data_IF_307208950382
#
_entry.id   IF_307208950382
#
_cell.length_a   1.000
_cell.length_b   1.000
_cell.length_c   1.000
_cell.angle_alpha   90.00
_cell.angle_beta   90.00
_cell.angle_gamma   90.00
#
_symmetry.space_group_name_H-M   'P 1'
#
loop_
_entity.id
_entity.type
_entity.pdbx_description
1 polymer ?
#
# COMPACT_ATOMS: atom_id res chain seq x y z
N UNK A 1 -4.38 9.75 -15.81
CA UNK A 1 -4.94 9.33 -14.17
C UNK A 1 -4.19 10.25 -12.93
N UNK A 2 -2.90 9.49 -13.06
CA UNK A 2 -1.98 9.34 -11.71
C UNK A 2 -1.28 11.35 -11.08
N UNK A 3 -1.34 11.99 -13.00
CA UNK A 3 -0.89 13.62 -12.85
C UNK A 3 -1.88 14.36 -12.12
N UNK A 4 -3.32 13.78 -12.93
CA UNK A 4 -4.20 14.29 -11.99
C UNK A 4 -4.67 13.87 -10.54
N UNK A 5 -3.94 12.82 -10.11
CA UNK A 5 -4.32 12.59 -8.39
C UNK A 5 -3.53 13.63 -7.74
N UNK A 6 -1.95 13.73 -8.37
CA UNK A 6 -1.35 14.15 -7.76
C UNK A 6 -1.19 15.64 -7.56
N UNK A 7 -2.18 16.27 -8.80
CA UNK A 7 -2.57 17.62 -8.59
C UNK A 7 -3.66 18.23 -7.93
N UNK A 8 -4.71 16.99 -7.75
CA UNK A 8 -5.61 16.96 -6.48
C UNK A 8 -5.22 16.89 -5.07
N UNK A 9 -4.50 16.31 -5.22
CA UNK A 9 -3.32 15.89 -3.67
C UNK A 9 -2.86 17.33 -3.21
N UNK A 10 -2.05 17.86 -4.24
CA UNK A 10 -2.07 19.53 -3.54
C UNK A 10 -2.75 20.47 -3.23
N UNK A 11 -3.59 20.73 -4.00
CA UNK A 11 -4.74 21.06 -3.36
C UNK A 11 -5.55 20.50 -2.26
N UNK A 12 -5.91 19.75 -1.95
CA UNK A 12 -6.07 18.39 -0.41
C UNK A 12 -5.33 18.70 0.53
N UNK A 13 -4.00 18.65 0.31
CA UNK A 13 -3.00 18.78 1.73
C UNK A 13 -3.33 20.61 1.54
N UNK A 14 -2.99 21.58 0.65
CA UNK A 14 -3.86 22.90 1.05
C UNK A 14 -4.32 23.67 1.38
N UNK A 15 -5.57 22.89 1.56
CA UNK A 15 -7.39 23.02 2.22
C UNK A 15 -6.91 22.33 3.52
N UNK A 16 -6.05 22.07 3.93
CA UNK A 16 -6.01 21.03 5.30
C UNK A 16 -7.36 20.00 4.74
N UNK A 17 -7.62 19.23 3.68
CA UNK A 17 -8.45 18.38 3.80
C UNK A 17 -8.16 16.73 4.33
N UNK A 18 -7.30 16.73 5.41
CA UNK A 18 -6.68 15.75 6.38
C UNK A 18 -7.10 16.10 7.67
N UNK A 19 -7.38 17.14 7.98
CA UNK A 19 -7.89 17.39 9.34
C UNK A 19 -8.69 16.55 10.21
N UNK A 20 -9.88 16.27 9.44
CA UNK A 20 -10.63 15.25 9.97
C UNK A 20 -10.21 13.63 10.30
N UNK A 21 -9.49 13.60 9.37
CA UNK A 21 -8.72 11.97 9.33
C UNK A 21 -7.91 11.89 10.27
N UNK A 22 -7.14 13.00 11.19
CA UNK A 22 -6.39 12.58 12.00
C UNK A 22 -6.86 12.10 13.44
N UNK A 23 -6.55 11.13 14.12
CA UNK A 23 -6.98 10.22 15.22
C UNK A 23 -5.73 10.85 16.64
N UNK A 24 -6.09 10.81 17.90
CA UNK A 24 -4.92 11.10 18.68
C UNK A 24 -5.23 9.83 19.25
N UNK A 25 -5.52 8.63 18.72
CA UNK A 25 -5.83 7.39 20.02
C UNK A 25 -4.92 6.42 19.33
N UNK A 26 -4.42 6.48 18.60
CA UNK A 26 -2.99 5.75 18.29
C UNK A 26 -1.66 6.49 16.92
N UNK A 27 -1.12 7.52 17.79
CA UNK A 27 -0.09 7.78 16.89
C UNK A 27 1.18 6.99 16.05
N UNK A 28 1.57 5.96 16.75
CA UNK A 28 2.35 5.47 16.46
C UNK A 28 1.59 3.34 15.78
N UNK A 29 0.79 3.15 16.07
CA UNK A 29 0.06 1.78 15.70
C UNK A 29 -1.08 2.28 15.16
N UNK A 30 -1.18 2.22 13.63
CA UNK A 30 -2.60 2.29 13.01
C UNK A 30 -3.93 2.10 13.66
N UNK A 31 -4.44 3.68 14.02
CA UNK A 31 -5.79 3.63 14.83
C UNK A 31 -6.81 3.01 14.38
N UNK A 32 -7.87 2.32 15.23
CA UNK A 32 -9.49 2.15 14.74
C UNK A 32 -10.23 3.69 14.67
N UNK A 33 -10.98 3.69 13.87
CA UNK A 33 -11.91 5.11 14.12
C UNK A 33 -13.22 4.28 14.17
N UNK A 34 -14.33 4.97 15.13
CA UNK A 34 -15.54 5.15 15.28
C UNK A 34 -15.99 6.08 13.91
N UNK A 35 -17.12 4.98 13.11
CA UNK A 35 -16.80 5.44 11.65
C UNK A 35 -18.37 7.00 11.38
N UNK A 36 -18.86 7.73 12.74
CA UNK A 36 -19.32 8.34 12.50
C UNK A 36 -19.35 10.14 12.12
N UNK A 37 -18.86 10.44 11.10
CA UNK A 37 -19.40 11.53 10.16
C UNK A 37 -18.59 11.49 8.91
N UNK A 38 -18.99 11.61 7.35
CA UNK A 38 -18.16 11.69 6.49
C UNK A 38 -19.30 12.42 5.63
N UNK A 39 -18.92 13.74 5.34
CA UNK A 39 -19.61 14.48 4.63
C UNK A 39 -18.59 15.91 4.15
N UNK A 40 -18.20 15.66 2.93
CA UNK A 40 -17.54 16.91 2.52
C UNK A 40 -16.63 16.06 0.75
N UNK A 41 -17.86 15.87 -0.22
CA UNK A 41 -17.62 15.70 -1.33
C UNK A 41 -16.18 17.07 -2.16
N UNK A 42 -15.62 16.03 -2.21
CA UNK A 42 -14.33 16.74 -3.72
C UNK A 42 -14.95 16.07 -5.06
N UNK A 43 -15.17 17.03 -5.82
CA UNK A 43 -15.58 16.01 -7.68
C UNK A 43 -14.20 15.79 -8.57
N UNK A 44 -13.21 14.73 -8.30
CA UNK A 44 -12.68 14.49 -9.37
C UNK A 44 -13.52 14.70 -10.62
N UNK A 45 -13.15 15.03 -11.84
CA UNK A 45 -13.59 14.55 -13.11
C UNK A 45 -13.41 13.61 -13.28
N UNK A 46 -14.21 13.05 -14.52
CA UNK A 46 -14.49 11.64 -14.99
C UNK A 46 -13.11 11.39 -15.36
N UNK A 47 -12.35 10.31 -14.61
CA UNK A 47 -11.03 9.83 -14.77
C UNK A 47 -11.43 9.09 -16.18
N UNK A 48 -9.97 9.25 -17.11
CA UNK A 48 -10.55 7.98 -18.17
C UNK A 48 -9.75 7.33 -18.38
N UNK A 49 -8.88 6.80 -17.59
CA UNK A 49 -8.26 5.59 -17.30
C UNK A 49 -8.18 5.28 -16.09
N UNK A 50 -8.23 3.59 -16.26
CA UNK A 50 -7.91 2.86 -14.57
C UNK A 50 -6.93 2.68 -13.86
N UNK A 51 -6.94 3.23 -12.71
CA UNK A 51 -5.78 3.17 -11.93
C UNK A 51 -5.89 2.17 -10.86
N UNK A 52 -4.66 1.82 -9.86
CA UNK A 52 -4.62 0.33 -9.40
C UNK A 52 -3.92 0.48 -7.57
N UNK A 53 -3.97 1.62 -6.95
CA UNK A 53 -3.00 2.31 -6.27
C UNK A 53 -3.10 0.27 -5.30
N UNK A 54 -1.87 -0.03 -5.02
CA UNK A 54 -1.06 -0.69 -4.17
C UNK A 54 -0.62 -0.28 -2.98
N UNK A 55 -1.25 -0.35 -1.28
CA UNK A 55 -0.59 0.64 -0.57
C UNK A 55 -0.56 -0.35 1.01
N UNK A 56 -0.33 0.16 1.56
CA UNK A 56 -0.27 -0.88 2.66
C UNK A 56 -1.88 -1.15 3.74
N UNK A 57 -2.07 -2.24 4.83
CA UNK A 57 -3.14 -2.33 5.31
C UNK A 57 -3.43 -1.60 6.51
N UNK A 58 -2.54 -0.74 6.73
CA UNK A 58 -2.75 0.32 7.31
C UNK A 58 -3.60 1.20 7.86
N UNK A 59 -4.25 1.30 9.18
CA UNK A 59 -5.58 1.50 9.11
C UNK A 59 -5.82 2.67 9.27
N UNK A 60 -4.84 4.13 9.37
CA UNK A 60 -4.89 5.47 9.17
C UNK A 60 -5.00 5.31 7.74
N UNK A 61 -4.95 5.08 7.18
CA UNK A 61 -4.87 4.86 5.32
C UNK A 61 -6.22 4.39 5.12
N UNK A 62 -6.87 4.14 5.81
CA UNK A 62 -8.61 3.33 5.04
C UNK A 62 -9.23 4.60 4.28
N UNK A 63 -9.44 5.59 5.10
CA UNK A 63 -10.08 6.72 4.47
C UNK A 63 -9.40 7.71 4.22
N UNK A 64 -7.95 8.04 4.37
CA UNK A 64 -7.17 9.22 4.00
C UNK A 64 -7.00 8.83 2.72
N UNK A 65 -6.26 7.30 2.57
CA UNK A 65 -5.66 7.08 1.63
C UNK A 65 -6.51 7.79 0.23
N UNK A 66 -7.62 6.72 -0.38
CA UNK A 66 -8.48 7.47 -1.20
C UNK A 66 -9.28 8.86 -0.94
N UNK A 67 -9.31 9.28 0.21
CA UNK A 67 -9.82 10.95 0.33
C UNK A 67 -8.42 11.90 -0.36
N UNK A 68 -6.78 11.69 0.13
CA UNK A 68 -5.74 12.43 -0.42
C UNK A 68 -5.63 12.16 -2.28
N UNK A 69 -5.70 10.90 -2.33
CA UNK A 69 -5.99 11.18 -3.83
C UNK A 69 -7.07 11.13 -4.68
N UNK A 70 -8.41 11.83 -3.97
CA UNK A 70 -9.79 12.42 -4.92
C UNK A 70 -10.48 10.69 -4.83
N UNK A 71 -10.19 9.67 -4.69
CA UNK A 71 -10.65 8.69 -5.55
C UNK A 71 -12.42 8.31 -4.36
N UNK A 72 -13.12 8.06 -5.12
CA UNK A 72 -14.46 7.28 -4.94
C UNK A 72 -14.87 5.92 -5.30
N UNK A 73 -16.09 5.70 -4.67
CA UNK A 73 -16.21 4.26 -4.66
C UNK A 73 -16.43 3.69 -6.45
N UNK A 74 -15.73 3.06 -6.73
CA UNK A 74 -15.72 2.85 -8.63
C UNK A 74 -14.52 3.55 -9.31
N UNK A 75 -13.63 4.29 -9.04
CA UNK A 75 -12.60 5.06 -9.62
C UNK A 75 -11.34 4.48 -9.71
N UNK A 76 -11.29 3.23 -8.83
CA UNK A 76 -9.73 2.66 -8.54
C UNK A 76 -10.19 0.98 -8.20
N UNK A 77 -9.21 0.54 -8.49
CA UNK A 77 -8.52 -1.12 -7.83
C UNK A 77 -7.77 -0.86 -6.61
N UNK A 78 -8.34 -0.43 -5.26
CA UNK A 78 -6.93 0.02 -4.27
C UNK A 78 -6.92 -2.16 -3.87
N UNK A 79 -5.62 -2.04 -3.81
CA UNK A 79 -5.04 -3.20 -3.39
C UNK A 79 -4.07 -3.30 -1.94
N UNK A 80 -4.39 -3.62 -1.20
CA UNK A 80 -3.79 -3.81 0.48
C UNK A 80 -3.31 -4.36 0.65
N UNK A 81 -2.09 -4.34 1.25
CA UNK A 81 -1.57 -5.61 2.24
C UNK A 81 -0.22 -4.96 2.84
N UNK A 82 0.57 -6.08 4.16
CA UNK A 82 1.09 -5.79 4.99
C UNK A 82 2.74 -4.88 3.87
N UNK A 83 2.86 -3.50 4.32
CA UNK A 83 3.97 -2.64 4.12
C UNK A 83 3.97 -2.41 2.92
N UNK A 84 2.51 -2.24 1.67
CA UNK A 84 2.89 -1.97 0.57
C UNK A 84 3.50 -3.00 -0.29
N UNK A 85 4.17 -4.18 -0.59
CA UNK A 85 4.89 -4.53 -0.63
C UNK A 85 4.65 -5.41 -1.86
N UNK A 86 5.48 -6.13 -3.35
CA UNK A 86 5.40 -7.39 -3.63
C UNK A 86 6.62 -7.77 -3.08
N UNK A 87 6.51 -9.34 -2.57
CA UNK A 87 7.53 -9.87 -2.17
C UNK A 87 7.80 -11.02 -2.89
N UNK A 88 6.94 -11.70 -3.94
CA UNK A 88 8.31 -12.20 -5.37
C UNK A 88 6.71 -11.74 -5.86
N UNK A 89 7.52 -12.55 -7.20
CA UNK A 89 6.72 -12.20 -8.66
C UNK A 89 5.17 -12.95 -9.14
N UNK A 90 5.04 -14.08 -8.07
CA UNK A 90 4.16 -14.59 -8.28
C UNK A 90 3.00 -14.40 -6.77
N UNK A 91 3.33 -13.77 -6.31
CA UNK A 91 2.92 -13.29 -4.70
C UNK A 91 0.90 -12.97 -5.00
N UNK A 92 0.29 -12.96 -3.84
CA UNK A 92 -1.21 -12.50 -3.92
C UNK A 92 -1.08 -10.81 -4.40
N UNK A 93 -0.52 -9.92 -4.13
CA UNK A 93 -0.48 -8.89 -4.83
C UNK A 93 -0.54 -8.93 -6.20
N UNK A 94 0.68 -9.19 -6.78
CA UNK A 94 1.35 -8.99 -8.08
C UNK A 94 0.07 -10.17 -9.17
N UNK A 95 -1.01 -10.93 -8.61
CA UNK A 95 -1.78 -12.02 -9.21
C UNK A 95 -2.63 -10.73 -8.95
N UNK A 96 -3.05 -10.16 -8.09
CA UNK A 96 -4.43 -9.19 -8.14
C UNK A 96 -3.94 -7.64 -9.03
N UNK A 97 -3.07 -7.36 -9.05
CA UNK A 97 -2.37 -6.58 -10.20
C UNK A 97 -2.40 -6.55 -11.83
N UNK A 98 -1.99 -8.29 -11.93
CA UNK A 98 -2.36 -8.79 -13.43
C UNK A 98 -3.95 -9.05 -13.73
N UNK A 99 -4.63 -9.48 -12.42
CA UNK A 99 -6.18 -9.47 -12.64
C UNK A 99 -6.49 -8.01 -13.20
N UNK A 100 -6.27 -6.96 -12.17
CA UNK A 100 -6.52 -5.72 -12.42
C UNK A 100 -6.36 -4.77 -13.91
N UNK A 101 -4.99 -5.50 -14.29
CA UNK A 101 -4.76 -5.38 -15.93
C UNK A 101 -5.71 -6.10 -16.90
N UNK A 102 -5.64 -7.34 -16.74
CA UNK A 102 -6.13 -7.87 -18.28
C UNK A 102 -8.13 -7.87 -17.65
N UNK A 103 -8.39 -7.94 -16.60
CA UNK A 103 -9.70 -7.98 -16.49
C UNK A 103 -10.87 -6.70 -16.24
N UNK A 104 -9.83 -5.74 -15.48
CA UNK A 104 -10.87 -4.43 -15.12
C UNK A 104 -10.15 -2.93 -15.87
N UNK A 105 -9.27 -3.35 -16.76
CA UNK A 105 -8.58 -2.60 -17.76
C UNK A 105 -7.91 -1.24 -16.96
N UNK A 106 -6.87 -2.12 -16.23
CA UNK A 106 -6.02 -1.18 -15.41
C UNK A 106 -4.69 -0.77 -16.17
N UNK A 107 -4.62 0.49 -16.29
CA UNK A 107 -3.29 1.02 -17.51
C UNK A 107 -2.52 1.99 -16.66
N UNK A 108 -2.74 1.91 -15.44
CA UNK A 108 -1.76 3.00 -14.30
C UNK A 108 -1.73 2.69 -12.78
N UNK A 109 -0.61 2.11 -12.63
CA UNK A 109 -0.48 1.48 -11.32
C UNK A 109 0.27 2.31 -10.40
N UNK A 110 -0.24 2.44 -9.19
CA UNK A 110 0.18 3.15 -7.90
C UNK A 110 1.33 2.59 -7.09
N UNK A 111 2.66 2.62 -6.46
CA UNK A 111 2.70 1.84 -5.25
C UNK A 111 2.98 3.09 -4.22
N UNK A 112 2.32 3.01 -3.27
CA UNK A 112 1.86 4.11 -2.26
C UNK A 112 2.19 3.33 -0.69
N UNK A 113 3.33 3.36 -0.53
CA UNK A 113 4.19 3.56 0.56
C UNK A 113 3.76 4.88 1.85
N UNK A 114 3.84 4.73 2.85
CA UNK A 114 3.45 5.72 4.05
C UNK A 114 4.85 5.59 5.16
N UNK A 115 4.68 7.19 5.70
CA UNK A 115 5.12 7.29 6.45
C UNK A 115 4.92 6.55 7.78
N UNK A 116 5.98 5.93 8.43
CA UNK A 116 6.03 5.67 9.87
C UNK A 116 4.95 4.38 9.31
N UNK A 117 5.57 3.57 8.65
CA UNK A 117 4.92 1.97 8.61
C UNK A 117 5.56 1.21 9.55
N UNK A 118 5.08 0.17 10.33
CA UNK A 118 4.89 -0.86 11.12
C UNK A 118 5.88 -1.72 10.27
N UNK A 119 5.98 -1.74 9.10
CA UNK A 119 6.61 -2.73 8.16
C UNK A 119 7.97 -3.00 8.67
N UNK A 120 8.44 -1.44 8.83
CA UNK A 120 9.74 -1.52 8.61
C UNK A 120 10.72 -1.78 10.05
N UNK A 121 9.95 -2.42 10.67
CA UNK A 121 10.31 -2.96 12.21
C UNK A 121 9.97 -4.79 12.08
N UNK A 122 10.03 -5.02 10.90
CA UNK A 122 8.98 -6.82 10.75
C UNK A 122 10.49 -7.29 10.39
N UNK A 123 10.72 -8.51 11.31
CA UNK A 123 11.81 -9.39 11.48
C UNK A 123 11.14 -10.53 11.84
N UNK A 124 11.72 -12.19 11.07
CA UNK A 124 11.75 -13.11 11.56
C UNK A 124 11.43 -13.57 12.89
N UNK A 125 12.36 -13.34 13.53
CA UNK A 125 12.97 -12.92 14.66
C UNK A 125 11.94 -12.40 16.08
N UNK A 126 11.27 -11.60 15.40
CA UNK A 126 10.42 -10.53 16.02
C UNK A 126 8.70 -11.63 15.95
N UNK A 127 8.42 -12.05 14.96
CA UNK A 127 7.47 -13.11 14.26
C UNK A 127 7.87 -14.15 15.19
N UNK A 128 8.59 -14.96 15.43
CA UNK A 128 9.11 -16.07 16.17
C UNK A 128 8.47 -16.05 17.49
N UNK A 129 9.24 -15.58 18.11
CA UNK A 129 8.88 -14.44 19.61
C UNK A 129 7.41 -14.70 19.85
N UNK A 130 7.18 -14.15 19.15
CA UNK A 130 5.21 -14.01 19.44
C UNK A 130 4.23 -14.71 19.22
N UNK A 131 4.70 -15.70 18.19
CA UNK A 131 4.24 -16.67 17.44
C UNK A 131 4.55 -18.14 18.58
N UNK A 132 5.62 -18.04 19.19
CA UNK A 132 5.76 -18.74 20.48
C UNK A 132 5.29 -18.88 21.81
N UNK A 133 4.95 -17.37 21.86
CA UNK A 133 4.19 -17.01 23.28
C UNK A 133 2.79 -17.07 22.81
N UNK A 134 2.04 -17.23 21.19
CA UNK A 134 1.14 -17.76 21.14
C UNK A 134 0.77 -19.44 21.20
N UNK A 135 1.69 -20.01 21.79
CA UNK A 135 1.67 -21.62 21.60
C UNK A 135 2.37 -22.19 20.38
N UNK A 136 2.48 -21.52 19.41
CA UNK A 136 3.09 -22.43 17.86
C UNK A 136 4.28 -22.67 18.62
N UNK A 137 4.80 -23.97 18.03
CA UNK A 137 6.03 -25.12 18.15
C UNK A 137 7.10 -24.33 16.87
N UNK A 138 8.67 -24.55 17.46
CA UNK A 138 9.30 -24.87 16.62
C UNK A 138 9.20 -26.17 15.60
N UNK A 139 8.63 -26.94 16.17
CA UNK A 139 8.76 -28.19 15.17
C UNK A 139 7.66 -28.30 13.97
N UNK A 140 6.70 -27.22 13.91
CA UNK A 140 5.41 -26.82 13.14
C UNK A 140 6.55 -25.98 12.27
N UNK A 141 6.92 -25.35 12.80
CA UNK A 141 8.06 -23.63 12.02
C UNK A 141 8.78 -24.46 10.91
N UNK A 142 9.83 -25.29 11.54
CA UNK A 142 10.41 -26.46 11.20
C UNK A 142 10.15 -27.07 10.00
N UNK A 143 8.78 -27.74 10.29
CA UNK A 143 7.87 -28.32 9.04
C UNK A 143 7.37 -27.56 7.61
N UNK A 144 6.92 -25.77 8.06
CA UNK A 144 7.06 -24.80 7.38
C UNK A 144 8.10 -25.12 6.19
N UNK A 145 9.25 -24.37 6.94
CA UNK A 145 10.42 -24.77 6.28
C UNK A 145 10.80 -25.60 5.23
N UNK A 146 10.32 -26.83 5.97
CA UNK A 146 10.72 -28.33 5.17
C UNK A 146 9.79 -28.33 4.08
N UNK A 147 8.62 -27.30 3.61
CA UNK A 147 8.05 -27.39 2.57
C UNK A 147 9.00 -26.25 1.88
N UNK A 148 9.72 -26.21 2.34
CA UNK A 148 10.27 -24.79 0.98
C UNK A 148 9.83 -23.40 1.42
N UNK A 149 9.09 -23.12 2.25
CA UNK A 149 8.70 -21.69 2.64
C UNK A 149 9.72 -20.86 3.56
N UNK A 150 10.54 -20.46 2.96
CA UNK A 150 11.64 -19.45 3.78
C UNK A 150 10.74 -18.19 4.27
N UNK A 151 11.10 -18.53 5.73
CA UNK A 151 10.48 -17.96 6.79
C UNK A 151 10.27 -16.43 6.95
N UNK A 152 11.99 -16.37 6.89
CA UNK A 152 13.01 -15.66 6.92
C UNK A 152 12.75 -14.33 6.11
N UNK A 153 13.00 -14.91 4.89
CA UNK A 153 12.41 -14.05 3.40
C UNK A 153 11.02 -13.82 3.69
N UNK A 154 10.12 -14.48 3.97
CA UNK A 154 8.37 -14.21 3.71
C UNK A 154 7.88 -13.12 4.93
N UNK A 155 8.57 -13.27 6.37
CA UNK A 155 8.39 -12.42 7.33
C UNK A 155 9.22 -11.27 7.31
N UNK A 156 9.89 -10.86 6.66
CA UNK A 156 10.80 -9.59 6.61
C UNK A 156 10.02 -8.46 6.34
N UNK A 157 10.30 -7.53 6.61
CA UNK A 157 10.20 -5.72 6.38
C UNK A 157 11.01 -5.66 5.04
N UNK A 158 11.07 -4.04 5.21
CA UNK A 158 11.87 -3.19 4.90
C UNK A 158 13.02 -2.35 5.86
N UNK A 159 13.70 -2.18 5.43
CA UNK A 159 14.70 -0.87 6.11
C UNK A 159 14.89 0.70 5.92
N UNK A 160 14.18 0.75 4.94
CA UNK A 160 14.05 2.08 4.28
C UNK A 160 12.87 2.13 2.71
N UNK A 161 11.92 3.03 3.01
CA UNK A 161 10.89 2.96 2.92
C UNK A 161 10.86 3.24 1.29
N UNK A 162 11.54 4.22 1.05
CA UNK A 162 11.88 4.93 -0.72
C UNK A 162 12.25 3.58 -1.43
N UNK A 163 13.34 2.95 -1.10
CA UNK A 163 14.08 1.44 -1.16
C UNK A 163 12.77 0.47 -1.83
N UNK A 164 12.39 0.20 -0.63
CA UNK A 164 11.07 -0.42 -0.80
C UNK A 164 10.27 -0.51 -1.99
N UNK A 165 9.83 1.13 -1.91
CA UNK A 165 8.80 1.56 -2.83
C UNK A 165 9.77 1.44 -4.45
N UNK A 166 10.95 1.67 -4.76
CA UNK A 166 11.38 1.53 -5.96
C UNK A 166 11.75 0.07 -6.10
N UNK A 167 11.81 -1.35 -5.26
CA UNK A 167 12.03 -2.43 -5.73
C UNK A 167 11.04 -3.13 -5.94
N UNK A 168 9.91 -2.79 -5.33
CA UNK A 168 8.18 -3.06 -5.64
C UNK A 168 7.80 -2.23 -6.88
N UNK A 169 8.36 -1.03 -7.41
CA UNK A 169 8.01 -0.56 -8.82
C UNK A 169 8.89 -1.46 -9.45
N UNK A 170 10.43 -1.90 -9.73
CA UNK A 170 10.75 -2.33 -10.21
C UNK A 170 10.57 -4.06 -10.59
N UNK A 171 9.95 -4.61 -9.57
CA UNK A 171 8.93 -5.67 -9.59
C UNK A 171 8.27 -6.26 -10.10
N UNK A 172 7.43 -5.02 -10.13
CA UNK A 172 6.10 -5.07 -11.44
C UNK A 172 6.07 -4.72 -12.77
N UNK A 173 7.01 -3.64 -13.07
CA UNK A 173 7.80 -3.41 -14.91
C UNK A 173 8.16 -4.55 -15.18
N UNK A 174 8.99 -5.19 -14.59
CA UNK A 174 9.77 -6.44 -15.01
C UNK A 174 9.04 -7.53 -15.04
N UNK A 175 8.32 -7.62 -14.54
CA UNK A 175 7.56 -8.72 -14.69
C UNK A 175 6.84 -9.20 -15.50
N UNK A 176 7.09 -10.67 -16.34
CA UNK A 176 6.60 -10.70 -17.69
C UNK A 176 5.95 -10.72 -18.11
N UNK A 177 4.09 -11.01 -17.27
CA UNK A 177 2.88 -10.74 -17.77
C UNK A 177 2.47 -9.75 -17.53
N UNK A 178 3.23 -8.40 -17.30
CA UNK A 178 3.19 -6.83 -17.28
C UNK A 178 3.24 -6.74 -18.63
N UNK A 179 2.62 -5.52 -19.30
CA UNK A 179 2.62 -5.17 -20.98
C UNK A 179 3.10 -3.75 -20.50
N UNK A 180 4.23 -3.72 -21.77
CA UNK A 180 5.13 -2.44 -21.29
C UNK A 180 4.25 -0.78 -21.71
N UNK A 181 3.56 -1.10 -22.05
CA UNK A 181 2.42 0.31 -22.12
C UNK A 181 2.10 0.14 -20.47
N UNK A 182 1.85 -0.06 -19.30
CA UNK A 182 1.36 -0.10 -18.27
C UNK A 182 2.38 0.93 -17.66
N UNK A 183 1.62 1.66 -17.19
CA UNK A 183 2.44 3.23 -16.46
C UNK A 183 2.90 2.46 -14.94
N UNK A 184 3.71 2.56 -14.32
CA UNK A 184 3.91 2.40 -12.84
C UNK A 184 4.78 3.45 -12.05
N UNK A 185 4.05 3.58 -11.13
CA UNK A 185 5.06 5.02 -10.45
C UNK A 185 4.80 4.61 -8.83
N UNK A 186 6.31 4.83 -8.00
CA UNK A 186 6.17 4.74 -6.70
C UNK A 186 5.63 6.20 -6.05
N UNK A 187 5.81 6.13 -4.65
CA UNK A 187 4.82 6.88 -4.24
C UNK A 187 5.04 6.99 -2.59
N UNK A 188 5.45 7.87 -1.75
CA UNK A 188 5.08 7.44 -0.20
C UNK A 188 4.24 8.86 0.17
N UNK A 189 2.98 8.38 0.71
CA UNK A 189 1.83 9.27 1.46
C UNK A 189 2.29 9.57 2.76
N UNK A 190 2.29 11.31 3.28
CA UNK A 190 2.59 11.22 4.65
C UNK A 190 1.18 10.52 5.41
N UNK A 191 1.17 9.83 6.27
CA UNK A 191 0.25 9.53 7.34
C UNK A 191 -0.90 10.39 7.80
N UNK A 192 -0.36 11.59 7.98
CA UNK A 192 -1.09 12.29 9.30
C UNK A 192 -1.05 13.24 7.92
N UNK A 193 -0.74 13.97 7.24
CA UNK A 193 -1.46 14.88 6.16
C UNK A 193 -1.88 14.71 4.21
N UNK A 194 -2.10 13.33 4.10
CA UNK A 194 -2.00 12.91 3.14
C UNK A 194 -0.60 13.36 2.37
N UNK A 195 -0.40 14.18 2.09
CA UNK A 195 0.78 14.61 1.11
C UNK A 195 1.81 13.66 0.23
N UNK A 196 1.54 13.86 -0.54
CA UNK A 196 2.58 12.41 -1.81
C UNK A 196 3.81 13.06 -1.62
N UNK A 197 4.49 12.12 -2.02
CA UNK A 197 6.01 12.77 -2.14
C UNK A 197 6.45 11.91 -3.91
N UNK A 198 6.31 11.84 -4.68
CA UNK A 198 6.97 10.46 -5.52
C UNK A 198 8.55 10.66 -5.53
N UNK A 199 8.28 9.21 -5.41
CA UNK A 199 9.98 8.56 -5.66
C UNK A 199 10.55 7.39 -6.97
N UNK A 200 11.46 8.66 -7.45
CA UNK A 200 11.71 8.24 -8.81
C UNK A 200 12.68 6.68 -8.87
N UNK A 201 11.73 6.17 -9.89
CA UNK A 201 13.12 4.95 -9.76
C UNK A 201 13.60 4.92 -11.04
#
# INVERSE_FOLDING_TARGET
MIDQIIDFNKSFVEQKGYEKYLTDKYPDKGGTRDVDNIVGGYQLAVLESWCSPLSCMDTRLTELLPAALGLKNGDAKIIKNAGDLVISAFDSAMRSLIVAIYELGVEEIMVVAHSHCGACHMSYDHFHHEMIARGMTDETLDTIRKCGIDLDQWLEGFKDTPTSVRKTVETIKTHPLVPKDIVVRGFIIDSETGALEEIKA
#
